data_IF_344872186270
#
_entry.id   IF_344872186270
#
_cell.length_a   1.000
_cell.length_b   1.000
_cell.length_c   1.000
_cell.angle_alpha   90.00
_cell.angle_beta   90.00
_cell.angle_gamma   90.00
#
_symmetry.space_group_name_H-M   'P 1'
#
loop_
_entity.id
_entity.type
_entity.pdbx_description
1 polymer ?
#
# COMPACT_ATOMS: atom_id res chain seq x y z
N UNK A 1 4.22 12.69 -16.51
CA UNK A 1 5.00 13.79 -15.73
C UNK A 1 6.43 12.85 -15.33
N UNK A 2 7.39 12.48 -15.71
CA UNK A 2 8.24 12.26 -15.39
C UNK A 2 9.13 12.95 -14.09
N UNK A 3 8.87 12.42 -13.02
CA UNK A 3 9.45 13.31 -11.97
C UNK A 3 10.84 12.59 -11.39
N UNK A 4 11.69 13.51 -12.30
CA UNK A 4 13.20 12.93 -12.17
C UNK A 4 13.38 12.98 -10.46
N UNK A 5 14.16 11.21 -10.24
CA UNK A 5 14.21 11.65 -8.68
C UNK A 5 16.18 11.01 -8.72
N UNK A 6 16.40 12.07 -8.12
CA UNK A 6 17.72 12.59 -7.89
C UNK A 6 18.29 11.51 -7.51
N UNK A 7 18.16 10.05 -6.58
CA UNK A 7 18.68 9.61 -5.82
C UNK A 7 18.18 7.54 -6.32
N UNK A 8 19.04 7.14 -6.59
CA UNK A 8 18.75 5.47 -7.48
C UNK A 8 18.60 4.58 -6.21
N UNK A 9 19.38 5.19 -4.75
CA UNK A 9 18.74 4.64 -3.60
C UNK A 9 17.30 4.31 -2.90
N UNK A 10 16.62 5.63 -3.43
CA UNK A 10 15.46 6.07 -3.16
C UNK A 10 14.63 5.30 -3.91
N UNK A 11 14.82 5.39 -4.98
CA UNK A 11 14.15 4.57 -5.89
C UNK A 11 13.65 2.71 -5.72
N UNK A 12 15.03 2.25 -5.30
CA UNK A 12 15.18 1.02 -4.83
C UNK A 12 14.64 0.70 -3.31
N UNK A 13 14.31 1.83 -2.69
CA UNK A 13 13.32 1.81 -1.24
C UNK A 13 11.92 1.49 -1.80
N UNK A 14 11.69 2.71 -2.46
CA UNK A 14 10.09 2.96 -2.52
C UNK A 14 9.68 1.34 -3.41
N UNK A 15 10.48 1.14 -4.58
CA UNK A 15 10.36 0.05 -5.23
C UNK A 15 10.28 -1.37 -4.34
N UNK A 16 10.84 -1.33 -3.68
CA UNK A 16 10.67 -2.59 -2.62
C UNK A 16 9.19 -2.42 -1.54
N UNK A 17 9.03 -0.90 -0.97
CA UNK A 17 7.84 -0.61 -0.41
C UNK A 17 6.35 -1.22 -1.14
N UNK A 18 6.44 -0.25 -2.46
CA UNK A 18 5.36 -0.54 -3.45
C UNK A 18 5.11 -2.28 -3.67
N UNK A 19 6.13 -2.99 -3.97
CA UNK A 19 6.43 -4.27 -4.06
C UNK A 19 5.61 -5.15 -2.74
N UNK A 20 5.78 -5.06 -1.46
CA UNK A 20 5.28 -5.17 -0.28
C UNK A 20 4.19 -4.99 -0.36
N UNK A 21 3.60 -3.61 -0.26
CA UNK A 21 2.19 -3.26 -0.11
C UNK A 21 1.20 -3.79 -1.12
N UNK A 22 1.82 -3.75 -2.60
CA UNK A 22 1.30 -4.28 -3.67
C UNK A 22 0.68 -5.71 -3.78
N UNK A 23 1.72 -6.10 -3.14
CA UNK A 23 1.72 -7.57 -2.42
C UNK A 23 0.64 -8.39 -1.57
N UNK A 24 0.08 -7.79 -0.94
CA UNK A 24 -1.13 -7.84 0.04
C UNK A 24 -2.42 -8.46 -0.31
N UNK A 25 -2.71 -9.18 0.03
CA UNK A 25 -4.34 -9.66 0.23
C UNK A 25 -5.14 -8.96 1.20
N UNK A 26 -5.71 -7.95 0.90
CA UNK A 26 -6.71 -6.88 1.41
C UNK A 26 -7.79 -7.43 2.10
N UNK A 27 -8.10 -8.55 1.31
CA UNK A 27 -9.23 -9.59 2.89
C UNK A 27 -8.78 -10.06 3.81
N UNK A 28 -7.61 -11.10 3.16
CA UNK A 28 -6.77 -11.78 4.47
C UNK A 28 -6.41 -10.53 5.63
N UNK A 29 -6.06 -9.66 5.09
CA UNK A 29 -5.67 -8.37 6.02
C UNK A 29 -6.77 -7.79 7.13
N UNK A 30 -7.86 -7.41 6.29
CA UNK A 30 -9.63 -7.10 6.92
C UNK A 30 -9.53 -8.42 7.87
N UNK A 31 -9.61 -9.97 7.42
CA UNK A 31 -10.05 -11.38 8.34
C UNK A 31 -8.88 -11.14 9.43
N UNK A 32 -7.68 -11.08 9.52
CA UNK A 32 -6.38 -11.24 10.53
C UNK A 32 -7.19 -10.09 11.45
N UNK A 33 -6.98 -8.58 10.95
CA UNK A 33 -7.65 -7.71 12.28
C UNK A 33 -8.69 -7.79 13.08
N UNK A 34 -9.62 -7.92 12.61
CA UNK A 34 -10.60 -8.93 13.16
C UNK A 34 -10.07 -10.05 14.40
N UNK A 35 -9.00 -11.22 14.31
CA UNK A 35 -8.52 -12.10 14.82
C UNK A 35 -7.60 -11.01 15.87
N UNK A 36 -6.48 -10.40 15.54
CA UNK A 36 -5.44 -9.51 16.37
C UNK A 36 -6.20 -9.03 17.51
N UNK A 37 -7.09 -8.52 17.32
CA UNK A 37 -7.79 -7.87 18.86
C UNK A 37 -7.56 -8.90 19.94
N UNK A 38 -7.35 -9.86 20.46
CA UNK A 38 -6.76 -10.97 21.35
C UNK A 38 -5.45 -11.51 21.71
N UNK A 39 -4.80 -10.99 21.04
CA UNK A 39 -2.73 -11.67 21.16
C UNK A 39 -1.84 -10.49 21.03
N UNK A 40 -1.30 -9.77 22.26
CA UNK A 40 -0.20 -8.87 21.70
C UNK A 40 0.54 -9.89 22.95
N UNK A 41 1.90 -10.05 21.89
CA UNK A 41 3.44 -10.87 22.44
C UNK A 41 4.29 -10.00 21.59
N UNK A 42 4.93 -9.84 22.80
CA UNK A 42 6.26 -8.97 22.82
C UNK A 42 7.53 -10.13 22.04
N UNK A 43 8.22 -9.23 21.49
CA UNK A 43 9.18 -9.58 21.01
C UNK A 43 10.54 -8.58 21.89
N UNK A 44 11.59 -9.40 22.48
CA UNK A 44 12.50 -9.36 22.77
C UNK A 44 13.68 -9.07 22.08
N UNK A 45 14.60 -8.09 22.61
CA UNK A 45 15.72 -7.57 21.68
C UNK A 45 17.16 -7.90 21.97
N UNK A 46 17.56 -8.29 20.90
CA UNK A 46 18.85 -8.76 20.66
C UNK A 46 19.31 -7.74 19.61
N UNK A 47 20.53 -7.07 20.38
CA UNK A 47 21.48 -6.22 19.67
C UNK A 47 22.54 -6.48 18.79
N UNK A 48 22.83 -6.68 17.80
CA UNK A 48 24.00 -6.52 16.34
C UNK A 48 23.26 -5.74 15.43
N UNK A 49 24.15 -4.90 15.11
CA UNK A 49 24.32 -3.94 13.91
C UNK A 49 23.25 -2.55 13.79
N UNK A 50 23.48 -1.21 14.55
CA UNK A 50 22.70 -0.23 14.84
C UNK A 50 21.97 0.33 13.21
N UNK A 51 22.59 0.13 12.12
CA UNK A 51 21.77 0.80 11.08
C UNK A 51 20.66 -0.43 10.18
N UNK A 52 21.03 -1.81 10.79
CA UNK A 52 20.68 -2.70 10.01
C UNK A 52 19.43 -3.27 10.89
N UNK A 53 19.64 -2.92 12.25
CA UNK A 53 18.64 -2.98 12.98
C UNK A 53 17.53 -2.48 13.29
N UNK A 54 17.76 -1.23 13.22
CA UNK A 54 17.21 -0.47 12.99
C UNK A 54 16.13 -0.37 11.53
N UNK A 55 16.22 -0.80 10.83
CA UNK A 55 15.27 -1.23 9.55
C UNK A 55 14.90 -2.29 9.69
N UNK A 56 15.60 -3.57 10.44
CA UNK A 56 14.89 -4.71 10.57
C UNK A 56 13.60 -4.63 12.08
N UNK A 57 13.78 -3.25 12.80
CA UNK A 57 12.83 -3.05 13.52
C UNK A 57 11.47 -2.64 13.25
N UNK A 58 12.15 -1.26 12.55
CA UNK A 58 11.31 -0.20 11.81
C UNK A 58 10.33 -0.20 10.67
N UNK A 59 10.95 -1.33 9.48
CA UNK A 59 10.20 -1.84 8.45
C UNK A 59 9.12 -2.18 8.72
N UNK A 60 9.13 -3.42 9.83
CA UNK A 60 7.76 -4.20 10.19
C UNK A 60 6.65 -2.77 11.05
N UNK A 61 7.08 -2.16 11.64
CA UNK A 61 6.41 -1.02 12.48
C UNK A 61 5.92 -0.05 11.23
N UNK A 62 6.78 0.09 10.48
CA UNK A 62 5.98 0.99 9.06
C UNK A 62 4.75 0.27 8.32
N UNK A 63 5.14 -1.10 8.43
CA UNK A 63 4.23 -1.65 7.35
C UNK A 63 2.87 -2.24 8.46
N UNK A 64 2.80 -1.92 9.60
CA UNK A 64 1.99 -2.47 10.52
C UNK A 64 1.09 -1.19 10.64
N UNK A 65 1.72 -0.05 10.87
CA UNK A 65 1.39 0.97 10.98
C UNK A 65 0.19 1.48 9.20
N UNK A 66 0.97 0.86 8.42
CA UNK A 66 0.24 1.44 6.81
C UNK A 66 -0.83 0.29 7.24
N UNK A 67 -0.78 -1.06 7.23
CA UNK A 67 -1.94 -2.32 7.34
C UNK A 67 -2.97 -1.22 8.15
N UNK A 68 -3.18 -0.64 9.14
CA UNK A 68 -3.62 0.20 9.93
C UNK A 68 -4.51 1.06 10.08
N UNK A 69 -3.77 1.42 9.32
CA UNK A 69 -4.51 2.80 7.76
C UNK A 69 -5.31 2.83 6.86
N UNK A 70 -4.83 1.26 6.24
CA UNK A 70 -5.70 0.57 5.12
C UNK A 70 -7.26 0.27 5.60
N UNK A 71 -7.12 -0.35 6.87
CA UNK A 71 -8.22 -1.07 8.05
C UNK A 71 -9.27 0.11 8.34
N UNK A 72 -8.17 1.22 8.73
CA UNK A 72 -9.02 2.44 9.36
C UNK A 72 -9.70 2.80 8.75
N UNK A 73 -9.47 3.64 7.14
CA UNK A 73 -9.55 4.07 6.29
C UNK A 73 -11.34 3.51 5.70
N UNK A 74 -11.47 1.84 5.79
CA UNK A 74 -12.86 1.19 5.69
C UNK A 74 -13.46 1.92 6.75
N UNK A 75 -13.64 1.93 7.87
CA UNK A 75 -14.46 2.09 9.17
C UNK A 75 -14.76 3.46 9.09
N UNK A 76 -13.82 4.15 8.58
CA UNK A 76 -14.31 5.83 8.69
C UNK A 76 -14.91 6.42 7.39
N UNK A 77 -14.44 6.00 6.22
CA UNK A 77 -15.06 6.34 4.67
C UNK A 77 -16.43 5.13 4.95
N UNK A 78 -17.88 5.52 4.80
CA UNK A 78 -19.11 4.51 4.39
C UNK A 78 -18.85 3.80 3.29
N UNK A 79 -18.05 2.70 2.75
CA UNK A 79 -17.85 2.03 1.34
C UNK A 79 -18.08 2.76 0.46
N UNK A 80 -16.59 3.64 -0.20
CA UNK A 80 -16.59 4.07 -1.47
C UNK A 80 -17.13 3.09 -2.35
N UNK A 81 -18.46 2.95 -3.09
CA UNK A 81 -19.17 2.40 -4.14
C UNK A 81 -18.39 1.81 -4.94
N UNK A 82 -18.43 0.30 -5.12
CA UNK A 82 -17.22 0.00 -6.55
C UNK A 82 -17.83 0.77 -8.03
N UNK A 83 -16.56 1.41 -8.29
CA UNK A 83 -17.14 1.80 -9.79
C UNK A 83 -16.27 0.84 -10.87
N UNK A 84 -17.08 0.53 -12.20
CA UNK A 84 -16.36 0.02 -12.82
C UNK A 84 -15.89 0.57 -13.98
N UNK A 85 -15.12 0.96 -14.07
CA UNK A 85 -13.54 1.40 -15.16
C UNK A 85 -13.31 0.97 -16.25
N UNK A 86 -13.17 0.55 -17.19
CA UNK A 86 -12.49 0.10 -18.26
C UNK A 86 -11.24 0.62 -18.28
N UNK A 87 -10.53 -0.47 -18.44
CA UNK A 87 -8.80 -0.80 -18.90
C UNK A 87 -8.83 -0.43 -20.18
N UNK A 88 -7.74 0.91 -20.95
CA UNK A 88 -7.61 0.75 -21.98
C UNK A 88 -5.86 0.00 -22.53
N UNK A 89 -5.38 0.17 -21.30
CA UNK A 89 -3.82 -0.51 -21.56
C UNK A 89 -2.96 -0.82 -20.36
N UNK A 90 -2.64 -2.13 -20.70
CA UNK A 90 -1.76 -2.68 -19.54
C UNK A 90 -0.26 -2.79 -19.70
N UNK A 91 0.48 -2.30 -19.08
CA UNK A 91 2.41 -2.15 -19.49
C UNK A 91 2.73 -2.63 -18.35
N UNK A 92 4.09 -3.72 -18.89
CA UNK A 92 4.71 -4.40 -17.78
C UNK A 92 6.03 -3.27 -17.75
N UNK A 93 6.54 -3.03 -16.80
CA UNK A 93 7.80 -2.46 -16.27
C UNK A 93 8.08 -2.19 -14.68
N UNK A 94 9.28 -2.42 -14.69
CA UNK A 94 9.89 -2.79 -13.26
C UNK A 94 9.22 -3.58 -12.51
N UNK A 95 8.91 -4.78 -13.26
CA UNK A 95 8.43 -5.92 -12.65
C UNK A 95 6.67 -5.30 -11.58
N UNK A 96 6.17 -4.56 -11.83
CA UNK A 96 4.85 -4.28 -12.14
C UNK A 96 3.74 -4.60 -13.55
N UNK A 97 3.18 -4.36 -13.48
CA UNK A 97 1.69 -3.75 -14.63
C UNK A 97 1.21 -2.30 -14.02
N UNK A 98 1.13 -1.09 -15.10
CA UNK A 98 0.75 0.04 -15.11
C UNK A 98 -0.18 -0.62 -16.05
N UNK A 99 -1.61 0.07 -15.52
CA UNK A 99 -2.67 -0.03 -15.64
C UNK A 99 -3.28 1.27 -16.03
N UNK A 100 -3.56 1.56 -17.47
CA UNK A 100 -4.56 2.56 -18.03
C UNK A 100 -5.88 2.58 -17.95
N UNK A 101 -6.68 3.14 -17.34
CA UNK A 101 -8.08 3.52 -17.08
C UNK A 101 -8.52 4.75 -17.16
N UNK A 102 -9.98 4.36 -17.93
CA UNK A 102 -10.97 5.40 -18.36
C UNK A 102 -10.93 6.50 -16.75
N UNK A 103 -11.38 7.52 -16.43
CA UNK A 103 -11.41 9.05 -15.65
C UNK A 103 -12.29 9.48 -15.96
N UNK A 104 -13.43 9.74 -15.65
CA UNK A 104 -14.73 10.93 -15.65
C UNK A 104 -13.89 11.67 -14.68
N UNK A 105 -13.77 12.86 -15.56
CA UNK A 105 -13.43 14.46 -14.64
C UNK A 105 -14.80 15.01 -14.11
N UNK A 106 -15.56 14.96 -14.66
CA UNK A 106 -16.88 15.44 -14.79
C UNK A 106 -17.44 15.19 -12.79
N UNK A 107 -17.06 14.23 -12.49
CA UNK A 107 -17.51 12.95 -11.50
C UNK A 107 -17.38 13.81 -10.07
N UNK A 108 -18.14 14.47 -9.59
CA UNK A 108 -17.23 15.67 -7.91
C UNK A 108 -17.38 14.70 -6.77
N UNK A 109 -17.98 13.75 -6.82
CA UNK A 109 -17.63 12.39 -5.72
C UNK A 109 -15.87 11.88 -5.53
N UNK A 110 -15.50 11.56 -6.92
CA UNK A 110 -13.81 10.84 -6.69
C UNK A 110 -12.85 11.91 -6.95
N UNK A 111 -12.26 12.50 -6.18
CA UNK A 111 -10.83 13.29 -6.57
C UNK A 111 -9.92 12.30 -6.35
N UNK A 112 -9.31 11.35 -7.38
CA UNK A 112 -8.18 10.86 -7.46
C UNK A 112 -7.10 11.60 -7.48
N UNK A 113 -6.12 11.57 -5.90
CA UNK A 113 -4.97 11.96 -6.13
C UNK A 113 -3.36 10.98 -6.52
N UNK A 114 -2.99 11.35 -7.19
CA UNK A 114 -1.38 10.70 -7.51
C UNK A 114 -0.75 9.51 -6.29
N UNK A 115 -1.10 10.14 -5.16
CA UNK A 115 -0.61 9.40 -4.19
C UNK A 115 -1.74 8.24 -3.25
N UNK A 116 -3.05 7.90 -3.77
CA UNK A 116 -3.99 7.46 -3.32
C UNK A 116 -3.37 5.60 -3.37
N UNK A 117 -3.83 4.76 -2.47
CA UNK A 117 -3.97 3.42 -3.03
C UNK A 117 -4.98 3.10 -3.24
N UNK A 118 -5.32 2.29 -4.70
CA UNK A 118 -6.72 1.79 -5.02
C UNK A 118 -6.91 0.17 -4.83
N UNK A 119 -7.80 -0.02 -4.78
CA UNK A 119 -8.58 -1.80 -4.45
C UNK A 119 -8.69 -1.67 -5.88
N UNK A 120 -8.55 -2.96 -6.75
CA UNK A 120 -9.48 -3.65 -8.03
C UNK A 120 -9.65 -4.93 -7.63
N UNK A 121 -10.94 -4.70 -7.94
CA UNK A 121 -11.76 -5.82 -8.18
C UNK A 121 -12.40 -6.55 -9.70
N UNK A 122 -12.29 -7.85 -10.13
CA UNK A 122 -12.53 -8.54 -11.21
C UNK A 122 -14.04 -8.74 -11.18
#
# INVERSE_FOLDING_TARGET
MVVERENPQEDASIIRFYKTVLGWDYFRLLKESQKFNKNNKKNDGAELGILTDYLATFEPLLFEEVKAQIIQKKDDEEVQEWKLRLVTECLEADEFHLLSITYDENEETEKISPNDLMLFSR
#
